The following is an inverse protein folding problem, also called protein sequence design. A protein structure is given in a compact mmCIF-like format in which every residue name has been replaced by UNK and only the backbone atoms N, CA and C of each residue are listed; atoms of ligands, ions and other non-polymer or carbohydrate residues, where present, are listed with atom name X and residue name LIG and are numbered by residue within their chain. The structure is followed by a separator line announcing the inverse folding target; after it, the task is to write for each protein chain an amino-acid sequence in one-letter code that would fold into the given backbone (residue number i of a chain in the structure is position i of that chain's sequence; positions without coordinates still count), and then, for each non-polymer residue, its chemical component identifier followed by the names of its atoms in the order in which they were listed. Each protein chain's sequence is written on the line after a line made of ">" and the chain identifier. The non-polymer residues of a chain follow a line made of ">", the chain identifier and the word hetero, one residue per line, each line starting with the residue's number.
data_IF_473495357808
#
_entry.id   IF_473495357808
#
_cell.length_a   1.000
_cell.length_b   1.000
_cell.length_c   1.000
_cell.angle_alpha   90.00
_cell.angle_beta   90.00
_cell.angle_gamma   90.00
#
_symmetry.space_group_name_H-M   'P 1'
#
loop_
_entity.id
_entity.type
_entity.pdbx_description
1 polymer ?
#
# COMPACT_ATOMS: atom_id res chain seq x y z
N UNK A 1 -2.43 6.75 -3.50
CA UNK A 1 -2.07 5.76 -2.19
C UNK A 1 -0.40 6.18 -1.51
N UNK A 2 -0.73 7.20 -0.60
CA UNK A 2 0.75 7.74 0.07
C UNK A 2 -0.16 7.30 1.51
N UNK A 3 0.78 6.18 2.33
CA UNK A 3 0.24 6.13 3.97
C UNK A 3 0.78 6.87 4.92
N UNK A 4 1.05 8.35 5.14
CA UNK A 4 1.70 9.30 5.68
C UNK A 4 1.98 8.72 7.50
N UNK A 5 0.70 8.41 7.99
CA UNK A 5 0.05 7.83 9.48
C UNK A 5 1.37 6.73 9.53
N UNK A 6 1.98 5.70 8.86
CA UNK A 6 2.74 4.97 9.35
C UNK A 6 4.20 5.49 9.04
N UNK A 7 4.90 6.84 7.95
CA UNK A 7 6.18 7.12 8.14
C UNK A 7 6.09 8.00 9.48
N UNK A 8 5.15 8.95 10.08
CA UNK A 8 5.61 9.21 11.26
C UNK A 8 5.61 8.46 12.58
N UNK A 9 5.31 7.48 11.89
CA UNK A 9 4.89 6.38 13.34
C UNK A 9 6.38 6.22 13.62
N UNK A 10 7.28 5.47 12.36
CA UNK A 10 8.49 5.33 12.12
C UNK A 10 9.12 6.47 12.86
N UNK A 11 9.75 7.73 12.12
CA UNK A 11 10.18 8.83 12.45
C UNK A 11 9.82 8.61 14.03
N UNK A 12 8.85 8.36 14.80
CA UNK A 12 8.78 9.05 16.32
C UNK A 12 9.15 7.95 17.38
N UNK A 13 9.64 6.35 16.39
CA UNK A 13 9.79 5.75 17.58
C UNK A 13 11.09 5.87 18.53
N UNK A 14 10.79 5.38 20.09
CA UNK A 14 12.15 5.80 20.58
C UNK A 14 13.39 5.22 20.57
N UNK A 15 12.97 3.93 19.62
CA UNK A 15 14.30 2.59 19.98
C UNK A 15 14.90 2.76 18.05
N UNK A 16 15.76 4.25 17.35
CA UNK A 16 15.68 4.28 15.97
C UNK A 16 16.81 3.25 15.65
N UNK A 17 17.65 2.82 16.72
CA UNK A 17 18.63 1.76 16.11
C UNK A 17 18.31 0.35 15.76
N UNK A 18 17.01 -0.18 15.90
CA UNK A 18 17.07 -1.67 16.54
C UNK A 18 15.66 -2.23 14.98
N UNK A 19 15.61 -1.37 14.10
CA UNK A 19 15.37 -1.96 12.75
C UNK A 19 15.50 -1.49 11.17
N UNK A 20 15.44 -1.38 10.27
CA UNK A 20 15.38 -1.28 8.91
C UNK A 20 14.21 -1.77 7.82
N UNK A 21 14.04 -0.86 7.48
CA UNK A 21 12.26 -1.53 6.32
C UNK A 21 13.19 -1.59 4.59
N UNK A 22 12.32 -2.77 4.06
CA UNK A 22 12.73 -2.77 2.22
C UNK A 22 11.34 -1.78 2.34
N UNK A 23 11.03 -1.06 1.21
CA UNK A 23 10.24 0.12 0.84
C UNK A 23 10.01 -0.59 -0.86
N UNK A 24 8.20 -1.19 -0.85
CA UNK A 24 7.76 -1.28 -2.34
C UNK A 24 6.87 -0.61 -2.48
N UNK A 25 6.75 0.32 -3.20
CA UNK A 25 5.60 0.84 -3.39
C UNK A 25 5.15 1.20 -5.30
N UNK A 26 3.91 1.57 -5.30
CA UNK A 26 3.26 1.65 -6.71
C UNK A 26 4.16 2.56 -7.67
N UNK A 27 4.28 3.25 -7.54
CA UNK A 27 5.92 4.38 -8.10
C UNK A 27 6.18 5.10 -7.02
N UNK A 28 6.17 6.67 -7.57
CA UNK A 28 6.91 7.74 -6.54
C UNK A 28 5.87 8.14 -5.83
N UNK A 29 6.39 8.56 -4.37
CA UNK A 29 5.65 8.63 -3.38
C UNK A 29 5.71 10.86 -2.94
N UNK A 30 5.00 11.19 -1.95
CA UNK A 30 5.47 12.41 -1.49
C UNK A 30 6.43 12.24 -0.42
N UNK A 31 6.89 13.72 0.11
CA UNK A 31 7.19 13.96 1.48
C UNK A 31 7.06 13.45 2.59
N UNK A 32 5.66 13.13 2.69
CA UNK A 32 4.77 12.57 3.83
C UNK A 32 4.87 10.89 3.48
N UNK A 33 5.90 10.07 2.77
CA UNK A 33 6.05 9.08 2.70
C UNK A 33 7.52 8.87 2.34
N UNK A 34 8.18 9.23 1.80
CA UNK A 34 9.38 8.59 1.42
C UNK A 34 10.79 9.67 1.84
N UNK A 35 9.85 11.49 1.60
CA UNK A 35 10.50 12.45 2.58
C UNK A 35 11.14 11.91 3.72
N UNK A 36 9.97 11.45 4.86
CA UNK A 36 9.95 11.16 6.41
C UNK A 36 10.97 10.03 6.41
N UNK A 37 10.59 9.16 5.69
CA UNK A 37 11.41 7.86 5.54
C UNK A 37 13.02 8.14 5.63
N UNK A 38 12.80 8.70 4.27
CA UNK A 38 14.91 8.67 4.11
C UNK A 38 14.98 9.35 4.77
N UNK A 39 14.50 10.60 5.72
CA UNK A 39 15.18 11.56 7.33
C UNK A 39 15.44 10.48 8.01
N UNK A 40 14.80 9.24 7.98
CA UNK A 40 14.68 8.24 9.53
C UNK A 40 16.39 7.46 9.45
N UNK A 41 16.83 7.41 8.34
CA UNK A 41 17.55 6.20 8.28
C UNK A 41 17.67 4.57 8.09
N UNK A 42 15.95 5.01 8.41
CA UNK A 42 15.60 3.27 8.31
C UNK A 42 15.55 2.76 7.53
N UNK A 43 15.26 3.00 6.02
CA UNK A 43 15.45 2.33 4.41
C UNK A 43 16.59 1.59 4.15
N UNK A 44 16.22 0.71 4.04
CA UNK A 44 17.29 -0.10 3.19
C UNK A 44 17.57 -0.80 2.18
N UNK A 45 16.10 -0.45 1.33
CA UNK A 45 16.27 -0.82 0.16
C UNK A 45 14.97 -0.09 -0.33
N UNK A 46 14.56 0.37 -1.94
CA UNK A 46 13.78 1.13 -1.80
C UNK A 46 13.42 0.78 -3.51
N UNK A 47 12.54 -0.03 -3.86
CA UNK A 47 11.69 -0.63 -5.01
C UNK A 47 9.99 0.35 -5.80
N UNK A 48 9.65 0.61 -6.93
CA UNK A 48 10.60 0.47 -7.99
C UNK A 48 10.83 1.65 -8.76
N UNK A 49 10.12 2.82 -8.21
CA UNK A 49 10.72 4.40 -8.81
C UNK A 49 10.35 5.66 -7.15
N UNK A 50 11.22 6.25 -7.52
CA UNK A 50 11.47 7.49 -6.80
C UNK A 50 11.29 8.66 -7.85
N UNK A 51 11.07 9.91 -7.24
CA UNK A 51 11.55 11.25 -7.02
C UNK A 51 11.70 11.81 -6.11
N UNK A 52 11.82 11.75 -4.91
CA UNK A 52 12.33 12.51 -4.10
C UNK A 52 14.12 12.72 -3.52
N UNK A 53 14.03 14.11 -3.30
CA UNK A 53 15.43 14.88 -3.61
C UNK A 53 16.24 14.00 -2.19
N UNK A 54 15.49 13.93 -1.12
CA UNK A 54 16.22 12.72 -0.18
C UNK A 54 16.93 11.45 -0.25
N UNK A 55 15.53 10.83 -1.19
CA UNK A 55 16.13 9.46 -1.48
C UNK A 55 17.07 9.44 -2.63
N UNK A 56 16.97 10.27 -3.48
CA UNK A 56 17.99 10.76 -4.38
C UNK A 56 19.15 10.65 -4.40
N UNK A 57 19.83 11.70 -3.29
CA UNK A 57 20.58 11.63 -2.39
C UNK A 57 21.23 11.05 -1.75
N UNK A 58 20.66 10.05 -0.93
CA UNK A 58 20.96 8.93 -0.72
C UNK A 58 21.47 7.42 -1.08
N UNK A 59 20.62 7.23 -2.40
CA UNK A 59 20.96 6.56 -3.42
C UNK A 59 22.00 6.86 -3.76
N UNK A 60 22.49 8.19 -4.55
CA UNK A 60 23.86 8.30 -4.99
C UNK A 60 24.81 8.54 -4.83
N UNK A 61 24.55 8.57 -3.10
CA UNK A 61 25.76 8.45 -2.23
C UNK A 61 26.12 6.73 -1.65
N UNK A 62 25.43 5.70 -1.97
CA UNK A 62 25.46 4.30 -1.35
C UNK A 62 24.75 3.93 -0.34
N UNK A 63 23.88 4.98 0.22
CA UNK A 63 23.54 5.00 1.33
C UNK A 63 21.84 3.86 1.36
N UNK A 64 21.34 3.70 0.45
CA UNK A 64 20.17 3.24 0.30
C UNK A 64 20.25 2.24 -0.82
N UNK A 65 20.15 1.50 -0.79
CA UNK A 65 20.06 0.35 -1.98
C UNK A 65 18.76 0.70 -2.96
N UNK A 66 18.51 0.97 -4.32
CA UNK A 66 17.29 0.84 -5.00
C UNK A 66 17.10 0.18 -5.90
N UNK A 67 16.23 -0.05 -6.50
CA UNK A 67 16.09 -1.20 -7.54
C UNK A 67 14.97 -0.27 -8.66
N UNK A 68 15.08 0.20 -9.49
CA UNK A 68 14.55 0.81 -10.89
C UNK A 68 13.88 -0.72 -11.46
N UNK A 69 12.69 -0.21 -11.57
CA UNK A 69 12.22 -1.25 -12.91
C UNK A 69 11.33 -0.59 -13.48
N UNK A 70 11.06 -1.58 -14.32
CA UNK A 70 9.68 -1.65 -15.00
C UNK A 70 8.57 -1.79 -14.78
N UNK A 71 7.23 -0.88 -14.45
CA UNK A 71 5.97 -0.91 -13.48
C UNK A 71 5.49 -1.88 -13.79
N UNK A 72 5.06 -2.41 -14.99
CA UNK A 72 4.01 -3.43 -15.22
C UNK A 72 4.56 -4.61 -14.71
N UNK A 73 6.47 -5.07 -14.66
CA UNK A 73 6.96 -6.45 -14.16
C UNK A 73 6.91 -6.25 -12.36
N UNK A 74 6.43 -5.28 -11.73
CA UNK A 74 6.87 -5.45 -9.94
C UNK A 74 6.01 -6.42 -9.64
N UNK A 75 4.51 -5.90 -9.73
CA UNK A 75 3.87 -6.73 -9.66
C UNK A 75 3.99 -8.50 -9.69
N UNK A 76 4.35 -8.67 -10.56
CA UNK A 76 4.94 -10.32 -11.09
C UNK A 76 5.87 -10.68 -10.22
N UNK A 77 6.87 -9.80 -10.36
CA UNK A 77 8.43 -10.38 -9.72
C UNK A 77 8.06 -10.51 -8.29
N UNK A 78 7.31 -9.55 -7.34
CA UNK A 78 6.85 -10.16 -6.37
C UNK A 78 5.86 -11.29 -5.93
N UNK A 79 5.17 -11.45 -6.90
CA UNK A 79 4.27 -12.46 -6.71
C UNK A 79 5.10 -13.94 -6.51
N UNK A 80 5.42 -13.54 -7.68
CA UNK A 80 6.70 -14.98 -7.90
C UNK A 80 8.23 -15.20 -7.44
N UNK A 81 8.35 -13.91 -6.19
CA UNK A 81 9.14 -14.60 -4.94
C UNK A 81 10.49 -14.17 -5.12
N UNK A 82 10.38 -13.24 -6.57
CA UNK A 82 11.77 -12.85 -7.15
C UNK A 82 12.57 -11.68 -6.19
N UNK A 83 11.51 -11.20 -5.35
CA UNK A 83 12.01 -10.14 -4.36
C UNK A 83 11.20 -10.72 -2.91
N UNK A 84 12.28 -10.56 -1.80
CA UNK A 84 11.57 -10.47 -0.32
C UNK A 84 10.05 -10.28 -0.11
N UNK A 85 9.76 -11.47 0.94
CA UNK A 85 8.29 -11.62 1.01
C UNK A 85 7.39 -9.93 1.80
N UNK A 86 6.37 -9.40 1.31
CA UNK A 86 5.74 -8.65 1.53
C UNK A 86 5.12 -8.80 3.25
N UNK A 87 6.00 -8.47 4.15
CA UNK A 87 5.15 -8.64 5.58
C UNK A 87 4.00 -7.74 6.07
N UNK A 88 3.91 -6.49 5.89
CA UNK A 88 3.17 -5.69 5.89
C UNK A 88 2.78 -4.58 4.38
N UNK A 89 1.89 -4.91 4.21
CA UNK A 89 0.57 -3.91 3.37
C UNK A 89 0.33 -3.06 4.09
N UNK A 90 0.43 -1.87 3.37
CA UNK A 90 -0.50 -0.01 4.22
C UNK A 90 -0.42 0.36 2.95
N UNK A 91 -2.21 0.27 2.93
CA UNK A 91 -3.11 1.23 1.54
C UNK A 91 -4.18 1.87 2.60
N UNK A 92 -3.61 3.40 2.03
CA UNK A 92 -4.73 4.37 2.01
C UNK A 92 -5.86 4.08 1.08
N UNK A 93 -7.00 4.05 1.65
CA UNK A 93 -8.86 3.89 1.45
C UNK A 93 -9.59 5.34 1.77
N UNK A 94 -10.41 5.74 0.59
CA UNK A 94 -11.44 6.61 0.80
C UNK A 94 -12.49 5.94 1.85
N UNK A 95 -13.03 4.29 1.57
CA UNK A 95 -14.04 3.37 2.46
C UNK A 95 -13.51 2.24 2.62
N UNK A 96 -14.07 1.39 3.98
CA UNK A 96 -13.95 -0.01 3.77
C UNK A 96 -15.23 -0.25 4.70
N UNK A 97 -15.39 -1.38 3.92
CA UNK A 97 -17.11 -2.05 3.81
C UNK A 97 -17.15 -2.77 5.11
N UNK A 98 -17.86 -2.80 5.85
CA UNK A 98 -18.51 -4.44 6.64
C UNK A 98 -17.99 -5.81 6.52
N UNK A 99 -18.67 -5.86 5.09
CA UNK A 99 -18.35 -6.52 4.48
C UNK A 99 -16.79 -6.92 3.10
N UNK A 100 -15.91 -6.07 4.02
CA UNK A 100 -14.38 -5.89 3.64
C UNK A 100 -14.34 -5.24 2.12
N UNK A 101 -14.86 -4.90 1.58
CA UNK A 101 -14.40 -4.24 0.54
C UNK A 101 -13.66 -2.83 0.73
N UNK A 102 -12.32 -2.99 0.16
CA UNK A 102 -11.37 -1.38 0.28
C UNK A 102 -11.95 -0.75 -0.95
N UNK A 103 -11.81 0.57 -0.78
CA UNK A 103 -12.11 1.71 -1.73
C UNK A 103 -10.90 2.21 -1.89
N UNK A 104 -10.07 2.52 -3.10
CA UNK A 104 -8.71 3.36 -2.72
C UNK A 104 -9.44 4.51 -3.14
N UNK A 105 -8.27 5.72 -2.95
CA UNK A 105 -8.07 6.77 -3.04
C UNK A 105 -7.65 7.12 -4.34
N UNK A 106 -6.62 8.33 -4.77
CA UNK A 106 -6.31 8.70 -5.77
C UNK A 106 -5.53 7.91 -7.11
N UNK A 107 -5.06 6.05 -6.38
CA UNK A 107 -4.25 5.31 -7.50
C UNK A 107 -5.00 4.10 -6.98
N UNK A 108 -4.39 3.35 -7.54
CA UNK A 108 -4.65 1.76 -7.92
C UNK A 108 -3.36 1.40 -7.39
N UNK A 109 -2.31 1.60 -8.30
CA UNK A 109 -0.81 0.95 -8.21
C UNK A 109 -0.78 -0.28 -8.31
N UNK A 110 0.35 -1.06 -6.96
CA UNK A 110 0.26 -2.58 -6.57
C UNK A 110 -0.61 -2.88 -5.21
N UNK A 111 -1.61 -2.25 -5.42
CA UNK A 111 -2.21 -2.48 -4.13
C UNK A 111 -2.94 -3.93 -3.63
N UNK A 112 -3.53 -4.11 -4.75
CA UNK A 112 -4.15 -5.51 -5.06
C UNK A 112 -2.80 -7.00 -4.50
N UNK A 113 -1.85 -6.35 -5.35
CA UNK A 113 -0.19 -7.64 -5.57
C UNK A 113 -0.10 -7.25 -3.92
N UNK A 114 0.21 -6.58 -3.17
CA UNK A 114 0.51 -6.28 -1.92
C UNK A 114 -0.85 -7.17 -1.02
N UNK A 115 -2.06 -6.41 -1.20
CA UNK A 115 -3.05 -7.06 -0.69
C UNK A 115 -3.20 -8.71 -0.64
N UNK A 116 -2.90 -9.32 -1.44
CA UNK A 116 -3.25 -10.31 -1.78
C UNK A 116 -1.61 -11.43 -1.01
N UNK A 117 -0.33 -10.53 -0.73
CA UNK A 117 0.41 -11.21 -0.75
C UNK A 117 1.48 -10.96 0.79
N UNK A 118 0.93 -9.50 1.37
CA UNK A 118 1.02 -9.47 2.50
C UNK A 118 0.92 -10.52 4.33
N UNK A 119 1.63 -10.37 5.16
CA UNK A 119 1.27 -10.90 6.16
C UNK A 119 0.20 -10.45 6.92
N UNK A 120 0.33 -9.31 7.18
CA UNK A 120 -0.38 -7.98 7.90
C UNK A 120 -0.83 -7.28 6.93
N UNK A 121 -2.17 -6.63 7.65
CA UNK A 121 -2.60 -5.51 6.46
C UNK A 121 -2.67 -3.86 7.59
N UNK A 122 -2.81 -2.92 7.41
CA UNK A 122 -3.16 -1.84 7.45
C UNK A 122 -3.93 -1.23 6.66
N UNK A 123 -4.66 -0.42 7.09
CA UNK A 123 -5.68 0.85 6.20
C UNK A 123 -5.70 1.55 6.73
N UNK A 124 -5.14 2.50 6.11
CA UNK A 124 -5.40 4.12 6.56
C UNK A 124 -6.47 4.61 5.61
N UNK A 125 -7.57 4.59 6.41
CA UNK A 125 -8.86 5.80 6.00
C UNK A 125 -8.58 7.12 6.04
N UNK A 126 -8.77 7.42 4.45
CA UNK A 126 -8.45 8.71 4.29
C UNK A 126 -9.76 9.97 4.27
N UNK A 127 -10.43 10.13 4.92
CA UNK A 127 -11.76 10.62 4.88
C UNK A 127 -11.85 12.32 4.10
N UNK A 128 -10.44 12.89 3.84
CA UNK A 128 -10.21 13.77 2.76
C UNK A 128 -10.51 13.77 1.20
N UNK A 129 -10.74 12.10 1.19
CA UNK A 129 -11.09 12.10 -0.38
C UNK A 129 -12.60 11.49 0.24
N UNK A 130 -13.46 11.82 -1.24
CA UNK A 130 -14.91 11.55 -0.86
C UNK A 130 -15.62 10.18 -1.32
N UNK A 131 -16.56 10.19 -0.64
CA UNK A 131 -16.90 8.57 -1.03
C UNK A 131 -17.74 8.07 -2.46
N UNK A 132 -17.52 9.13 -3.52
CA UNK A 132 -18.08 8.88 -4.55
C UNK A 132 -16.98 8.54 -5.23
N UNK A 133 -15.66 8.45 -4.82
CA UNK A 133 -14.47 7.56 -5.46
C UNK A 133 -14.85 6.11 -5.94
N UNK A 134 -15.42 5.89 -5.08
CA UNK A 134 -16.40 4.25 -5.11
C UNK A 134 -16.57 4.20 -6.44
N UNK A 135 -16.02 2.93 -7.28
CA UNK A 135 -16.37 2.60 -9.00
C UNK A 135 -15.37 3.38 -9.33
N UNK A 136 -14.80 4.12 -9.05
CA UNK A 136 -13.83 5.00 -10.18
C UNK A 136 -12.33 3.94 -10.41
N UNK A 137 -12.44 3.00 -9.20
CA UNK A 137 -11.00 1.82 -9.85
C UNK A 137 -11.91 0.80 -10.75
N UNK A 138 -10.74 0.19 -11.67
CA UNK A 138 -11.34 -0.99 -12.13
C UNK A 138 -10.19 -1.97 -11.34
N UNK A 139 -10.16 -3.01 -10.80
CA UNK A 139 -9.41 -4.04 -10.27
C UNK A 139 -9.21 -5.05 -10.86
N UNK A 140 -8.11 -5.57 -11.35
CA UNK A 140 -8.26 -7.09 -11.96
C UNK A 140 -6.50 -7.42 -11.56
N UNK A 141 -6.27 -8.57 -11.09
CA UNK A 141 -5.04 -9.62 -10.65
C UNK A 141 -5.21 -10.42 -11.52
N UNK A 142 -4.36 -10.61 -12.63
CA UNK A 142 -4.39 -12.13 -13.38
C UNK A 142 -3.62 -13.05 -13.03
N UNK A 143 -4.25 -14.22 -13.14
CA UNK A 143 -3.59 -15.33 -12.80
C UNK A 143 -1.65 -15.72 -13.17
N UNK A 144 -0.65 -16.05 -12.26
CA UNK A 144 0.41 -16.00 -13.19
C UNK A 144 0.38 -17.52 -13.69
N UNK A 145 1.60 -17.10 -15.25
CA UNK A 145 1.60 -18.47 -15.44
C UNK A 145 1.01 -19.09 -16.78
N UNK A 146 -0.55 -18.02 -16.88
CA UNK A 146 -1.50 -18.89 -17.31
C UNK A 146 -1.36 -18.90 -19.46
N UNK A 147 -0.89 -17.98 -19.62
CA UNK A 147 -0.69 -17.41 -21.46
C UNK A 147 -2.10 -16.94 -21.66
N UNK A 148 -3.01 -16.92 -20.80
CA UNK A 148 -4.42 -16.19 -20.96
C UNK A 148 -4.41 -14.77 -21.29
N UNK A 149 -4.82 -14.43 -22.64
CA UNK A 149 -4.57 -13.03 -22.78
C UNK A 149 -6.04 -11.99 -21.83
N UNK A 150 -5.51 -10.95 -21.04
CA UNK A 150 -6.27 -9.84 -20.71
C UNK A 150 -7.08 -9.39 -21.51
N UNK A 151 -8.26 -9.89 -21.59
CA UNK A 151 -9.41 -8.84 -22.10
C UNK A 151 -9.70 -7.88 -21.92
N UNK A 152 -9.04 -6.70 -23.00
CA UNK A 152 -9.24 -5.41 -22.77
C UNK A 152 -8.97 -5.17 -24.52
N UNK A 153 -10.51 -5.06 -24.69
CA UNK A 153 -10.23 -4.75 -26.51
C UNK A 153 -10.72 -3.22 -26.23
N UNK A 154 -10.94 -2.39 -25.72
CA UNK A 154 -11.32 -1.30 -25.59
C UNK A 154 -11.02 -0.12 -24.11
N UNK A 155 -10.15 1.04 -24.40
CA UNK A 155 -9.75 1.42 -23.54
C UNK A 155 -10.63 2.27 -21.98
N UNK A 156 -12.14 1.79 -22.11
CA UNK A 156 -12.99 2.17 -21.25
C UNK A 156 -13.38 0.82 -20.52
N UNK A 157 -13.04 -0.57 -21.24
CA UNK A 157 -13.40 -1.69 -20.79
C UNK A 157 -13.11 -2.24 -19.26
N UNK A 158 -14.26 -2.38 -18.48
CA UNK A 158 -14.08 -2.94 -17.31
C UNK A 158 -13.61 -4.66 -17.09
N UNK A 159 -12.78 -4.72 -17.04
CA UNK A 159 -12.71 -6.33 -16.41
C UNK A 159 -12.30 -6.66 -14.79
N UNK A 160 -12.34 -6.12 -13.80
CA UNK A 160 -12.01 -6.07 -12.66
C UNK A 160 -13.22 -6.34 -11.92
N UNK A 161 -12.76 -5.87 -10.68
CA UNK A 161 -13.86 -5.46 -9.47
C UNK A 161 -13.69 -4.08 -9.30
N UNK A 162 -14.63 -3.29 -8.77
CA UNK A 162 -14.49 -1.81 -8.35
C UNK A 162 -13.91 -1.98 -7.38
N UNK A 163 -13.65 -3.02 -6.45
CA UNK A 163 -13.09 -2.65 -5.19
C UNK A 163 -12.67 -3.65 -5.05
N UNK A 164 -11.45 -3.76 -3.92
CA UNK A 164 -10.28 -4.84 -3.41
C UNK A 164 -11.57 -5.71 -2.22
N UNK A 165 -11.46 -6.92 -2.39
CA UNK A 165 -11.98 -7.95 -0.97
C UNK A 165 -11.20 -8.25 -0.10
N UNK A 166 -11.26 -7.69 1.20
CA UNK A 166 -10.04 -8.38 1.94
C UNK A 166 -10.78 -9.80 2.58
N UNK A 167 -11.45 -10.04 3.08
CA UNK A 167 -12.53 -11.44 3.24
C UNK A 167 -11.70 -12.37 2.18
N UNK A 168 -11.91 -11.75 0.72
CA UNK A 168 -11.56 -12.96 0.16
C UNK A 168 -10.13 -13.17 -0.19
N UNK A 169 -9.43 -12.46 0.00
CA UNK A 169 -7.94 -11.88 0.29
C UNK A 169 -7.06 -13.07 1.68
N UNK A 170 -8.46 -13.46 3.24
CA UNK A 170 -7.93 -13.14 4.09
C UNK A 170 -7.99 -14.60 4.55
N UNK A 171 -9.24 -15.30 3.40
CA UNK A 171 -9.27 -17.12 3.82
C UNK A 171 -7.81 -17.41 3.43
N UNK A 172 -6.93 -16.87 3.50
CA UNK A 172 -5.16 -17.25 3.71
C UNK A 172 -4.22 -16.66 4.70
N UNK A 173 -4.78 -16.00 5.54
CA UNK A 173 -3.66 -15.11 6.36
C UNK A 173 -4.13 -14.07 7.90
N UNK A 174 -3.24 -13.99 8.95
CA UNK A 174 -3.91 -13.02 10.10
C UNK A 174 -3.34 -11.57 10.14
N UNK A 175 -4.47 -10.96 11.19
CA UNK A 175 -4.25 -9.94 11.40
C UNK A 175 -4.70 -8.36 10.40
N UNK A 176 -5.97 -7.93 10.63
CA UNK A 176 -6.28 -6.37 9.81
C UNK A 176 -6.15 -4.82 10.93
N UNK A 177 -5.77 -3.61 10.75
CA UNK A 177 -5.77 -3.37 11.61
C UNK A 177 -6.48 -1.52 10.66
N UNK A 178 -7.10 -1.06 11.34
CA UNK A 178 -7.33 -0.04 10.75
C UNK A 178 -7.22 1.56 11.27
N UNK A 179 -6.35 2.68 10.47
CA UNK A 179 -5.95 3.39 11.38
C UNK A 179 -6.63 4.23 10.61
N UNK A 180 -7.53 5.96 10.95
CA UNK A 180 -7.59 6.99 10.34
C UNK A 180 -6.68 8.10 10.02
N UNK A 181 -6.18 8.72 9.33
CA UNK A 181 -5.27 9.95 9.12
C UNK A 181 -6.48 10.93 8.83
N UNK A 182 -6.40 12.02 10.30
CA UNK A 182 -6.75 13.36 10.43
C UNK A 182 -5.79 14.25 10.03
N UNK A 183 -6.35 15.22 9.00
CA UNK A 183 -5.36 16.49 9.08
C UNK A 183 -5.54 17.09 9.81
N UNK A 184 -6.82 17.08 11.12
CA UNK A 184 -7.18 17.48 12.35
C UNK A 184 -6.38 16.83 13.29
N UNK A 185 -5.48 17.42 14.02
CA UNK A 185 -4.27 16.31 14.84
C UNK A 185 -5.24 15.76 16.06
N UNK A 186 -6.80 16.03 16.42
CA UNK A 186 -7.25 15.46 17.61
C UNK A 186 -7.95 14.37 17.62
N UNK A 187 -7.85 13.16 17.51
CA UNK A 187 -8.84 12.16 18.08
C UNK A 187 -8.27 10.85 17.49
N UNK A 188 -8.03 9.97 18.80
CA UNK A 188 -8.12 8.65 19.00
C UNK A 188 -7.29 7.56 18.58
N UNK A 189 -6.37 6.99 19.38
CA UNK A 189 -6.09 5.77 19.38
C UNK A 189 -6.72 4.52 19.42
N UNK A 190 -7.81 4.01 19.15
CA UNK A 190 -8.95 2.98 19.35
C UNK A 190 -8.28 1.51 18.64
N UNK A 191 -8.03 0.14 19.43
CA UNK A 191 -7.72 -0.90 18.80
C UNK A 191 -9.72 -1.15 18.56
N UNK A 192 -9.95 -0.94 17.26
CA UNK A 192 -11.00 -1.25 17.03
C UNK A 192 -11.57 -2.83 17.07
N UNK A 193 -12.30 -3.77 17.44
CA UNK A 193 -13.14 -4.34 16.79
C UNK A 193 -13.91 -4.08 15.92
N UNK A 194 -14.41 -4.95 14.91
CA UNK A 194 -15.45 -4.95 14.46
C UNK A 194 -16.19 -3.89 15.01
N UNK A 195 -17.95 -3.22 14.85
CA UNK A 195 -18.07 -2.79 15.03
C UNK A 195 -19.14 -3.63 15.84
N UNK A 196 -19.78 -3.54 17.35
CA UNK A 196 -20.61 -4.59 17.94
C UNK A 196 -22.56 -4.31 17.60
N UNK A 197 -22.58 -3.69 16.10
CA UNK A 197 -23.50 -3.13 15.75
C UNK A 197 -24.50 -4.08 15.03
N UNK A 198 -24.79 -5.66 15.90
CA UNK A 198 -25.23 -6.79 15.25
C UNK A 198 -26.21 -6.79 16.81
N UNK A 199 -27.81 -6.13 16.86
CA UNK A 199 -28.98 -6.85 17.04
C UNK A 199 -29.50 -7.55 16.33
#
# INVERSE_FOLDING_TARGET
>A
VIPGAFAQRIKNSKNPENFSINLYTGASTGDELDGVLARTGRLKLKIPYQSHPDLRKLINNGKLNFIDMHLSHVSRYIREGIFPSIDVAIIEACDVTSDGRIYLTNSSGMSSTYLALAKDIYIELNEAHPLEMKGLHDIYLPELHTGRPINIDYVDDRIGKSSLNYLEFYQKKKKVTFRQNYRNKDKFFGRGNLRSDLS
#
